data_IF_472744201370
#
_entry.id   IF_472744201370
#
_cell.length_a   1.000
_cell.length_b   1.000
_cell.length_c   1.000
_cell.angle_alpha   90.00
_cell.angle_beta   90.00
_cell.angle_gamma   90.00
#
_symmetry.space_group_name_H-M   'P 1'
#
loop_
_entity.id
_entity.type
_entity.pdbx_description
1 polymer ?
#
# COMPACT_ATOMS: atom_id res chain seq x y z
N UNK A 1 0.92 -6.53 -5.34
CA UNK A 1 -0.50 -6.79 -4.70
C UNK A 1 -1.81 -5.98 -5.62
N UNK A 2 -1.43 -4.56 -6.42
CA UNK A 2 -2.57 -4.18 -7.16
C UNK A 2 -2.14 -4.81 -8.77
N UNK A 3 -1.22 -4.99 -9.02
CA UNK A 3 -1.37 -5.58 -10.33
C UNK A 3 -1.96 -6.90 -10.21
N UNK A 4 -1.92 -7.84 -9.62
CA UNK A 4 -2.38 -9.08 -9.92
C UNK A 4 -4.33 -8.97 -9.37
N UNK A 5 -4.70 -7.81 -8.77
CA UNK A 5 -6.20 -7.40 -8.18
C UNK A 5 -6.89 -7.55 -9.61
N UNK A 6 -6.37 -6.87 -10.81
CA UNK A 6 -6.92 -6.87 -11.88
C UNK A 6 -7.15 -8.03 -12.68
N UNK A 7 -6.22 -8.66 -13.22
CA UNK A 7 -6.55 -9.92 -13.50
C UNK A 7 -7.08 -11.19 -12.66
N UNK A 8 -6.94 -11.09 -11.32
CA UNK A 8 -7.57 -11.86 -11.02
C UNK A 8 -9.52 -11.70 -10.51
N UNK A 9 -9.39 -10.23 -10.79
CA UNK A 9 -11.27 -9.91 -10.61
C UNK A 9 -11.72 -10.09 -11.58
N UNK A 10 -11.01 -10.37 -12.96
CA UNK A 10 -11.40 -10.26 -13.90
C UNK A 10 -11.64 -11.78 -14.74
N UNK A 11 -10.86 -13.02 -14.24
CA UNK A 11 -10.82 -14.26 -14.27
C UNK A 11 -12.47 -14.69 -13.14
N UNK A 12 -12.25 -14.22 -12.49
CA UNK A 12 -13.42 -14.31 -11.18
C UNK A 12 -14.54 -14.47 -11.79
N UNK A 13 -14.48 -13.09 -12.95
CA UNK A 13 -16.10 -12.22 -13.35
C UNK A 13 -16.09 -13.50 -14.30
N UNK A 14 -15.44 -14.01 -15.29
CA UNK A 14 -15.58 -15.02 -16.47
C UNK A 14 -15.64 -16.28 -15.98
N UNK A 15 -15.70 -16.43 -14.59
CA UNK A 15 -15.96 -17.64 -13.81
C UNK A 15 -15.49 -18.56 -14.11
N UNK A 16 -13.70 -18.20 -14.64
CA UNK A 16 -12.83 -18.97 -14.50
C UNK A 16 -11.85 -18.84 -13.33
N UNK A 17 -11.97 -19.80 -12.21
CA UNK A 17 -11.77 -19.95 -11.20
C UNK A 17 -10.46 -20.59 -11.25
N UNK A 18 -9.81 -21.46 -12.19
CA UNK A 18 -8.54 -22.50 -12.01
C UNK A 18 -7.62 -21.29 -12.20
N UNK A 19 -7.64 -20.72 -13.48
CA UNK A 19 -6.94 -19.76 -13.61
C UNK A 19 -6.66 -18.49 -12.62
N UNK A 20 -8.14 -17.91 -11.86
CA UNK A 20 -7.93 -16.81 -11.07
C UNK A 20 -6.67 -17.62 -9.42
N UNK A 21 -7.06 -18.87 -9.45
CA UNK A 21 -6.21 -19.31 -8.42
C UNK A 21 -4.74 -19.67 -8.70
N UNK A 22 -4.61 -19.83 -9.91
CA UNK A 22 -2.74 -20.06 -10.65
C UNK A 22 -2.62 -18.40 -10.40
N UNK A 23 -3.26 -17.07 -11.14
CA UNK A 23 -2.57 -15.70 -10.76
C UNK A 23 -2.46 -15.53 -9.67
N UNK A 24 -3.44 -15.60 -8.32
CA UNK A 24 -3.75 -15.68 -6.77
C UNK A 24 -2.34 -16.20 -5.96
N UNK A 25 -1.86 -17.45 -6.47
CA UNK A 25 -0.90 -18.44 -5.93
C UNK A 25 0.54 -17.62 -6.79
N UNK A 26 0.39 -17.55 -7.54
CA UNK A 26 1.82 -16.75 -8.50
C UNK A 26 1.96 -15.38 -7.62
N UNK A 27 0.85 -14.54 -8.17
CA UNK A 27 1.19 -13.16 -7.60
C UNK A 27 1.95 -13.18 -6.07
N UNK A 28 1.11 -14.12 -4.91
CA UNK A 28 0.94 -14.14 -3.76
C UNK A 28 2.82 -14.69 -3.53
N UNK A 29 3.32 -15.37 -4.61
CA UNK A 29 4.74 -16.18 -4.34
C UNK A 29 5.80 -14.60 -4.77
N UNK A 30 5.31 -14.30 -6.04
CA UNK A 30 6.04 -13.13 -6.60
C UNK A 30 6.01 -11.72 -5.22
N UNK A 31 4.99 -11.59 -4.47
CA UNK A 31 4.78 -10.59 -3.98
C UNK A 31 6.00 -10.68 -2.72
N UNK A 32 6.28 -11.97 -2.03
CA UNK A 32 6.99 -12.50 -0.88
C UNK A 32 8.31 -12.20 -1.32
N UNK A 33 8.65 -12.53 -2.85
CA UNK A 33 9.98 -12.86 -3.66
C UNK A 33 10.31 -11.24 -3.92
N UNK A 34 9.55 -10.32 -4.12
CA UNK A 34 10.00 -9.14 -4.34
C UNK A 34 10.23 -8.76 -2.58
N UNK A 35 9.40 -8.70 -2.04
CA UNK A 35 10.27 -8.29 -0.42
C UNK A 35 10.89 -8.68 0.04
N UNK A 36 11.36 -10.21 0.11
CA UNK A 36 12.60 -10.67 0.17
C UNK A 36 13.71 -9.93 -0.66
N UNK A 37 13.94 -9.44 -2.24
CA UNK A 37 14.95 -8.76 -3.18
C UNK A 37 14.75 -7.53 -2.48
N UNK A 38 13.58 -6.49 -2.22
CA UNK A 38 13.66 -5.26 -1.58
C UNK A 38 14.28 -5.23 -0.30
N UNK A 39 14.47 -6.33 0.56
CA UNK A 39 14.74 -6.49 1.81
C UNK A 39 16.17 -6.91 2.00
N UNK A 40 16.45 -7.30 1.21
CA UNK A 40 18.22 -7.37 0.87
C UNK A 40 18.84 -6.87 0.12
N UNK A 41 18.48 -5.74 -0.78
CA UNK A 41 18.73 -4.63 -1.43
C UNK A 41 19.18 -3.55 -0.29
N UNK A 42 17.85 -3.34 0.56
CA UNK A 42 18.13 -2.20 1.68
C UNK A 42 18.76 -2.84 2.81
N UNK A 43 18.83 -3.91 3.57
CA UNK A 43 19.73 -4.40 4.22
C UNK A 43 21.07 -4.05 3.77
N UNK A 44 21.37 -4.16 2.46
CA UNK A 44 23.40 -4.18 2.56
C UNK A 44 23.40 -2.60 1.62
N UNK A 45 22.47 -2.37 0.84
CA UNK A 45 23.10 -0.49 0.76
C UNK A 45 22.15 0.55 1.14
N UNK A 46 21.20 -0.08 2.66
CA UNK A 46 20.76 1.34 2.96
C UNK A 46 21.90 2.26 3.57
N UNK A 47 22.82 1.69 4.48
CA UNK A 47 24.10 2.64 4.80
C UNK A 47 24.09 3.76 3.63
N UNK A 48 24.92 3.38 2.87
CA UNK A 48 25.17 3.94 1.89
C UNK A 48 23.88 4.79 0.79
N UNK A 49 22.99 4.30 0.81
CA UNK A 49 22.00 5.41 0.30
C UNK A 49 21.59 6.20 1.44
N UNK A 50 21.25 5.94 2.62
CA UNK A 50 21.10 7.40 3.61
C UNK A 50 22.10 8.14 3.78
N UNK A 51 23.66 7.72 3.71
CA UNK A 51 24.48 8.43 3.52
C UNK A 51 24.56 9.37 2.46
N UNK A 52 24.42 8.93 0.83
CA UNK A 52 24.12 9.86 -0.05
C UNK A 52 22.96 10.76 0.32
N UNK A 53 22.07 10.60 1.09
CA UNK A 53 20.51 11.52 1.52
C UNK A 53 21.22 12.34 2.41
N UNK A 54 22.31 12.19 2.90
CA UNK A 54 22.83 13.83 3.56
C UNK A 54 23.09 12.89 5.11
N UNK A 55 22.87 11.73 5.66
CA UNK A 55 22.69 11.49 7.25
C UNK A 55 23.93 11.38 7.37
N UNK A 56 24.21 12.00 8.45
CA UNK A 56 25.74 11.57 9.14
C UNK A 56 25.46 11.26 10.67
N UNK A 57 26.83 11.28 11.20
CA UNK A 57 26.76 10.70 12.94
C UNK A 57 25.65 9.67 13.45
N UNK A 58 25.29 10.13 14.71
CA UNK A 58 24.38 9.15 15.49
C UNK A 58 22.51 9.57 13.96
N UNK A 59 22.20 10.38 14.01
CA UNK A 59 21.61 10.23 12.78
C UNK A 59 21.57 9.05 11.62
N UNK A 60 22.64 8.89 11.37
CA UNK A 60 22.98 7.42 10.07
C UNK A 60 22.57 6.05 10.64
N UNK A 61 23.27 6.48 12.00
CA UNK A 61 23.46 4.82 12.78
C UNK A 61 21.97 4.16 13.26
N UNK A 62 20.66 5.24 13.70
CA UNK A 62 19.59 5.28 14.25
C UNK A 62 18.81 4.88 12.86
N UNK A 63 18.97 5.62 11.87
CA UNK A 63 18.11 5.78 10.93
C UNK A 63 18.90 3.76 9.97
N UNK A 64 19.75 3.67 9.95
CA UNK A 64 20.32 2.27 9.55
C UNK A 64 19.85 1.04 10.57
N UNK A 65 19.61 1.55 11.88
CA UNK A 65 19.35 0.09 12.29
C UNK A 65 17.93 0.28 11.96
N UNK A 66 16.64 1.00 12.18
CA UNK A 66 15.68 1.29 11.69
C UNK A 66 14.99 0.32 9.93
N UNK A 67 15.81 0.83 9.30
CA UNK A 67 15.86 0.83 7.89
C UNK A 67 16.43 -0.97 8.01
N UNK A 68 17.49 -1.40 8.24
CA UNK A 68 17.72 -2.93 8.08
C UNK A 68 16.80 -3.47 9.36
N UNK A 69 16.43 -3.37 10.54
CA UNK A 69 15.27 -4.21 11.36
C UNK A 69 13.81 -3.80 10.60
N UNK A 70 13.47 -3.11 9.38
CA UNK A 70 12.71 -2.99 8.71
C UNK A 70 12.73 -3.74 7.75
N UNK A 71 13.53 -3.70 7.12
CA UNK A 71 14.34 -4.58 5.95
C UNK A 71 14.02 -6.04 5.95
N UNK A 72 14.55 -6.75 6.56
CA UNK A 72 14.35 -8.07 7.33
C UNK A 72 13.08 -8.70 7.83
N UNK A 73 12.13 -7.72 7.93
CA UNK A 73 10.87 -8.10 8.08
C UNK A 73 9.85 -7.60 6.64
N UNK A 74 10.92 -6.90 5.46
CA UNK A 74 10.03 -6.79 4.25
C UNK A 74 9.00 -7.63 3.70
N UNK A 75 9.56 -9.07 3.57
CA UNK A 75 8.93 -10.11 3.08
C UNK A 75 7.56 -10.45 3.57
N UNK A 76 6.82 -10.06 5.10
CA UNK A 76 5.93 -10.11 5.67
C UNK A 76 5.12 -8.87 5.42
N UNK A 77 6.04 -7.76 5.76
CA UNK A 77 5.31 -6.33 5.42
C UNK A 77 4.63 -6.13 4.49
N UNK A 78 5.18 -6.49 3.61
CA UNK A 78 4.71 -6.60 1.49
C UNK A 78 3.72 -7.59 1.15
N UNK A 79 3.53 -8.48 2.10
CA UNK A 79 3.02 -9.63 2.03
C UNK A 79 1.16 -9.07 2.59
N UNK A 80 1.33 -8.74 3.64
CA UNK A 80 -0.13 -7.90 4.10
C UNK A 80 -0.90 -7.45 3.79
N UNK A 81 -0.21 -6.01 2.29
CA UNK A 81 -1.31 -5.32 1.77
C UNK A 81 -1.35 -6.16 0.52
N UNK A 82 -0.99 -7.33 -0.02
CA UNK A 82 -1.48 -7.99 -1.55
C UNK A 82 -2.75 -8.46 -0.52
N UNK A 83 -2.72 -9.38 0.22
CA UNK A 83 -3.98 -10.30 1.13
C UNK A 83 -5.10 -9.37 1.44
N UNK A 84 -4.89 -8.06 1.98
CA UNK A 84 -5.79 -7.12 1.76
C UNK A 84 -6.77 -7.16 0.73
N UNK A 85 -6.33 -6.75 -0.76
CA UNK A 85 -6.73 -6.80 -1.87
C UNK A 85 -7.25 -7.84 -2.07
N UNK A 86 -7.08 -8.94 -2.02
CA UNK A 86 -7.11 -10.55 -2.00
C UNK A 86 -8.76 -10.66 -1.62
N UNK A 87 -9.03 -10.11 -0.36
CA UNK A 87 -10.06 -10.06 0.52
C UNK A 87 -11.41 -9.13 -0.06
N UNK A 88 -10.49 -8.42 -0.55
CA UNK A 88 -11.54 -7.19 -0.94
C UNK A 88 -12.37 -7.59 -2.32
N UNK A 89 -11.40 -8.76 -3.19
CA UNK A 89 -11.79 -9.25 -4.71
C UNK A 89 -12.67 -10.64 -4.17
N UNK A 90 -12.53 -11.03 -3.09
CA UNK A 90 -12.91 -12.73 -2.69
C UNK A 90 -14.70 -11.42 -2.15
N UNK A 91 -15.48 -10.06 -1.98
CA UNK A 91 -16.25 -9.48 -1.77
C UNK A 91 -16.20 -9.32 0.06
N UNK A 92 -14.88 -9.42 1.10
CA UNK A 92 -14.44 -9.32 1.97
C UNK A 92 -14.38 -8.08 2.53
N UNK A 93 -15.12 -7.31 2.06
CA UNK A 93 -14.71 -5.44 2.35
C UNK A 93 -14.87 -5.16 3.80
N UNK A 94 -15.87 -5.51 4.70
CA UNK A 94 -15.68 -5.39 6.00
C UNK A 94 -14.56 -5.87 6.62
N UNK A 95 -14.63 -7.39 6.56
CA UNK A 95 -13.18 -7.89 6.67
C UNK A 95 -12.12 -7.21 7.39
N UNK A 96 -11.55 -6.98 5.07
CA UNK A 96 -10.84 -5.84 5.27
C UNK A 96 -10.44 -4.89 5.79
N UNK A 97 -11.76 -4.08 6.20
CA UNK A 97 -11.47 -2.79 6.69
C UNK A 97 -11.11 -3.10 8.52
N UNK A 98 -11.57 -4.16 8.90
CA UNK A 98 -11.56 -4.52 10.36
C UNK A 98 -10.18 -5.42 10.54
N UNK A 99 -9.12 -5.66 9.64
CA UNK A 99 -8.11 -5.83 9.41
C UNK A 99 -7.01 -5.14 9.23
N UNK A 100 -7.64 -3.49 8.57
CA UNK A 100 -7.02 -2.70 8.54
C UNK A 100 -6.92 -1.44 9.90
N UNK A 101 -7.72 -2.06 10.52
CA UNK A 101 -8.47 -1.21 11.93
C UNK A 101 -7.38 -1.79 12.65
N UNK A 102 -7.35 -3.50 13.07
CA UNK A 102 -6.46 -4.16 13.84
C UNK A 102 -4.81 -4.23 13.49
N UNK A 103 -4.33 -4.04 12.20
CA UNK A 103 -3.28 -3.54 11.62
C UNK A 103 -2.36 -2.74 12.59
N UNK A 104 -3.15 -1.36 12.15
CA UNK A 104 -2.93 -0.33 13.14
C UNK A 104 -2.87 0.01 14.76
N UNK A 105 -3.83 -0.59 15.13
CA UNK A 105 -3.85 -0.89 16.59
C UNK A 105 -2.56 -1.74 17.18
N UNK A 106 -2.22 -2.66 16.34
CA UNK A 106 -1.74 -4.14 16.83
C UNK A 106 -0.01 -3.21 16.61
N UNK A 107 0.30 -2.38 15.55
CA UNK A 107 1.67 -1.48 15.38
C UNK A 107 1.96 -0.90 16.12
N UNK A 108 0.50 0.37 16.85
CA UNK A 108 0.71 1.01 17.56
C UNK A 108 0.74 0.85 19.08
N UNK A 109 0.32 -0.78 19.13
CA UNK A 109 0.54 -1.11 20.66
C UNK A 109 2.00 -2.15 20.65
N UNK A 110 2.30 -2.10 19.60
CA UNK A 110 4.00 -2.61 19.88
C UNK A 110 4.72 -1.72 19.78
N UNK A 111 4.49 -0.77 19.15
CA UNK A 111 5.76 0.08 19.15
C UNK A 111 5.43 1.00 20.73
N UNK A 112 4.77 1.43 21.47
CA UNK A 112 4.31 1.77 22.36
C UNK A 112 5.21 0.60 23.09
N UNK A 113 4.77 -0.58 23.46
CA UNK A 113 5.43 -1.89 24.46
C UNK A 113 7.42 -1.59 24.02
N UNK A 114 7.57 -1.80 22.59
CA UNK A 114 8.90 -1.92 22.51
C UNK A 114 10.16 -0.15 22.99
N UNK A 115 8.92 0.66 22.57
CA UNK A 115 9.96 1.73 22.64
C UNK A 115 9.54 2.11 24.07
N UNK A 116 8.26 2.15 24.86
CA UNK A 116 8.21 3.03 25.60
C UNK A 116 8.60 1.78 27.14
N UNK A 117 7.67 0.38 26.83
CA UNK A 117 8.62 -0.33 28.10
C UNK A 117 9.33 -1.02 28.34
N UNK A 118 9.81 -1.57 27.01
CA UNK A 118 11.42 -2.24 27.02
C UNK A 118 12.16 -1.65 26.88
N UNK A 119 12.37 -0.29 26.19
CA UNK A 119 13.42 0.62 25.59
C UNK A 119 14.21 0.32 25.34
N UNK A 120 13.66 -0.40 24.01
CA UNK A 120 14.71 -1.21 22.56
C UNK A 120 15.16 -0.15 21.66
N UNK A 121 14.73 1.24 21.75
CA UNK A 121 15.01 2.38 21.28
C UNK A 121 14.24 2.38 19.33
N UNK A 122 15.16 2.44 18.74
CA UNK A 122 14.64 3.22 17.18
C UNK A 122 14.29 1.71 16.42
N UNK A 123 14.98 0.69 16.99
CA UNK A 123 14.85 -0.31 16.13
C UNK A 123 13.60 -1.34 16.70
N UNK A 124 13.11 -1.07 18.32
CA UNK A 124 11.66 -1.39 19.16
C UNK A 124 10.28 -0.67 17.86
N UNK A 125 10.74 0.77 17.58
CA UNK A 125 9.24 0.96 16.70
C UNK A 125 9.23 -0.14 15.18
N UNK A 126 10.60 -0.40 14.94
CA UNK A 126 10.87 -1.27 13.52
C UNK A 126 10.44 -2.43 13.49
N UNK A 127 10.23 -3.24 14.58
CA UNK A 127 9.84 -4.53 15.21
C UNK A 127 8.33 -4.35 15.47
N UNK A 128 8.18 -2.97 16.63
CA UNK A 128 6.42 -3.42 16.75
C UNK A 128 5.73 -2.95 15.50
N UNK A 129 6.08 -2.60 14.49
CA UNK A 129 5.02 -2.43 13.48
C UNK A 129 5.65 -3.52 12.32
N UNK A 130 6.59 -4.35 12.42
CA UNK A 130 6.56 -5.29 11.54
C UNK A 130 5.75 -6.75 12.13
N UNK A 131 6.15 -6.33 13.52
CA UNK A 131 4.97 -7.53 14.40
C UNK A 131 3.41 -7.26 14.43
N UNK A 132 3.20 -5.96 14.22
CA UNK A 132 1.66 -5.72 14.61
C UNK A 132 1.06 -6.27 12.62
N UNK A 133 2.05 -5.87 11.90
CA UNK A 133 1.89 -6.41 10.00
C UNK A 133 2.00 -7.81 10.04
N UNK A 134 2.83 -8.79 10.80
CA UNK A 134 2.77 -10.09 10.53
C UNK A 134 1.60 -10.71 11.67
N UNK A 135 1.49 -10.31 12.20
CA UNK A 135 0.06 -10.82 12.97
C UNK A 135 -1.14 -10.22 12.06
N UNK A 136 -1.28 -9.22 11.36
CA UNK A 136 -2.52 -9.17 10.59
C UNK A 136 -2.40 -9.66 9.38
N UNK A 137 -0.93 -10.51 8.88
CA UNK A 137 -0.76 -10.99 7.76
C UNK A 137 -1.61 -12.44 7.57
N UNK A 138 -1.11 -13.40 9.14
CA UNK A 138 -1.59 -14.16 9.59
C UNK A 138 -2.87 -14.43 9.49
N UNK A 139 -3.67 -12.91 10.21
CA UNK A 139 -4.94 -13.40 10.10
C UNK A 139 -5.74 -13.23 9.32
N UNK A 140 -5.23 -12.38 8.24
CA UNK A 140 -5.94 -12.39 6.56
C UNK A 140 -5.49 -13.48 5.94
N UNK A 141 -4.65 -14.50 5.66
CA UNK A 141 -4.28 -15.57 5.11
C UNK A 141 -5.28 -16.79 5.86
N UNK A 142 -5.92 -16.88 7.03
CA UNK A 142 -6.34 -17.64 7.79
C UNK A 142 -7.64 -17.97 7.25
N UNK A 143 -8.07 -17.60 6.44
CA UNK A 143 -9.33 -17.78 5.75
C UNK A 143 -9.54 -18.68 4.28
N UNK A 144 -7.91 -18.49 3.73
CA UNK A 144 -7.62 -18.76 2.67
C UNK A 144 -7.36 -20.00 2.73
N UNK A 145 -6.80 -20.49 3.53
CA UNK A 145 -6.40 -21.93 4.10
C UNK A 145 -7.35 -23.00 4.35
N UNK A 146 -7.99 -22.22 5.31
CA UNK A 146 -8.83 -23.10 6.36
C UNK A 146 -10.50 -22.49 6.25
N UNK A 147 -10.78 -21.36 5.26
CA UNK A 147 -12.13 -20.73 4.69
C UNK A 147 -12.59 -21.03 3.26
N UNK A 148 -13.73 -21.15 3.26
CA UNK A 148 -14.40 -21.24 2.21
C UNK A 148 -14.13 -19.89 1.32
N UNK A 149 -13.16 -19.44 1.16
CA UNK A 149 -13.16 -18.75 0.29
C UNK A 149 -13.10 -18.95 -1.81
N UNK A 150 -13.21 -18.10 -2.59
CA UNK A 150 -13.46 -18.30 -3.86
C UNK A 150 -11.72 -18.89 -4.17
N UNK A 151 -10.97 -17.88 -3.90
CA UNK A 151 -9.18 -18.08 -4.20
C UNK A 151 -8.96 -18.78 -3.39
N UNK A 152 -8.31 -19.73 -3.82
CA UNK A 152 -7.46 -21.27 -3.14
C UNK A 152 -5.93 -20.62 -3.14
N UNK A 153 -5.25 -21.29 -2.86
CA UNK A 153 -3.56 -21.81 -2.99
C UNK A 153 -3.72 -23.21 -4.12
N UNK A 154 -3.20 -22.83 -5.26
CA UNK A 154 -3.00 -23.95 -6.10
C UNK A 154 -1.67 -24.19 -6.64
N UNK A 155 -1.39 -25.34 -7.24
CA UNK A 155 0.16 -25.52 -7.21
C UNK A 155 0.84 -24.74 -8.59
N UNK A 156 1.48 -23.50 -8.43
CA UNK A 156 1.88 -22.28 -9.49
C UNK A 156 1.97 -23.25 -10.47
N UNK A 157 1.88 -22.68 -11.75
CA UNK A 157 2.40 -22.63 -13.43
C UNK A 157 2.63 -21.19 -13.54
N UNK A 158 3.83 -21.10 -13.55
CA UNK A 158 4.31 -19.97 -14.10
C UNK A 158 4.36 -19.52 -15.74
N UNK A 159 3.02 -19.09 -16.27
CA UNK A 159 3.08 -18.80 -18.14
C UNK A 159 3.55 -17.37 -18.15
N UNK A 160 4.76 -17.46 -18.74
CA UNK A 160 5.31 -16.12 -19.13
C UNK A 160 4.10 -14.97 -19.19
N UNK A 161 2.60 -15.11 -19.65
CA UNK A 161 1.73 -14.60 -19.98
C UNK A 161 1.46 -14.05 -19.12
N UNK A 162 1.02 -14.68 -17.83
CA UNK A 162 0.30 -14.39 -16.32
C UNK A 162 1.47 -13.47 -15.76
N UNK A 163 2.31 -13.57 -15.59
CA UNK A 163 3.61 -12.76 -15.57
C UNK A 163 3.56 -11.50 -15.81
N UNK A 164 3.57 -11.35 -17.06
CA UNK A 164 3.15 -10.47 -18.03
C UNK A 164 2.02 -9.28 -17.50
N UNK A 165 1.18 -9.67 -17.61
CA UNK A 165 -0.56 -9.24 -16.98
C UNK A 165 -0.09 -8.56 -15.74
N UNK A 166 0.27 -9.40 -14.85
CA UNK A 166 0.53 -8.49 -13.35
C UNK A 166 1.19 -8.10 -13.47
N UNK A 167 2.57 -7.84 -14.04
CA UNK A 167 3.49 -6.70 -14.40
C UNK A 167 2.67 -5.72 -14.63
N UNK A 168 2.51 -5.52 -16.28
CA UNK A 168 1.99 -4.30 -16.98
C UNK A 168 0.76 -4.30 -15.75
N UNK A 169 0.12 -4.96 -15.44
CA UNK A 169 -1.42 -3.72 -14.47
C UNK A 169 -0.60 -3.17 -13.26
N UNK A 170 0.23 -3.90 -12.77
CA UNK A 170 1.21 -3.13 -11.90
C UNK A 170 1.83 -2.23 -11.51
N UNK A 171 2.29 -1.84 -13.76
CA UNK A 171 2.98 -0.93 -13.98
C UNK A 171 3.13 0.68 -13.83
N UNK A 172 1.67 0.78 -13.83
CA UNK A 172 1.18 2.02 -13.60
C UNK A 172 1.54 2.92 -12.30
N UNK A 173 0.86 2.33 -11.51
CA UNK A 173 1.33 2.38 -9.97
C UNK A 173 2.12 2.34 -9.28
N UNK A 174 3.26 1.61 -10.20
CA UNK A 174 3.98 1.85 -9.54
C UNK A 174 5.11 2.86 -10.21
N UNK A 175 5.22 3.33 -11.50
CA UNK A 175 5.57 4.59 -11.75
C UNK A 175 4.81 5.94 -11.22
N UNK A 176 3.38 5.63 -11.02
CA UNK A 176 3.02 6.97 -10.41
C UNK A 176 3.28 6.95 -8.87
N UNK A 177 3.73 5.76 -8.20
CA UNK A 177 3.92 6.16 -6.98
C UNK A 177 5.80 6.68 -7.12
N UNK A 178 6.96 6.04 -7.99
CA UNK A 178 7.89 6.88 -8.20
C UNK A 178 8.14 8.22 -8.60
N UNK A 179 6.68 8.57 -9.55
CA UNK A 179 6.99 10.16 -9.81
C UNK A 179 6.18 10.74 -8.77
N UNK A 180 5.54 10.60 -7.82
CA UNK A 180 5.02 11.55 -6.75
C UNK A 180 6.28 11.77 -6.08
N UNK A 181 7.57 10.39 -5.37
CA UNK A 181 8.28 10.93 -4.73
C UNK A 181 9.46 11.93 -5.42
N UNK A 182 9.51 11.55 -6.83
CA UNK A 182 10.65 12.17 -7.25
C UNK A 182 10.02 13.47 -7.00
N UNK A 183 8.72 14.18 -7.79
CA UNK A 183 7.99 15.61 -7.75
C UNK A 183 8.42 16.04 -6.46
N UNK A 184 8.40 15.17 -5.18
CA UNK A 184 8.18 15.77 -4.29
C UNK A 184 9.81 15.70 -3.42
N UNK A 185 10.78 15.46 -4.26
CA UNK A 185 12.35 16.01 -3.54
C UNK A 185 12.71 17.03 -4.28
N UNK A 186 11.98 16.96 -6.29
CA UNK A 186 12.16 18.37 -7.16
C UNK A 186 11.92 19.64 -6.39
N UNK A 187 10.22 19.14 -6.02
CA UNK A 187 9.97 20.48 -5.11
C UNK A 187 10.70 21.12 -4.10
N UNK A 188 10.59 20.12 -2.94
CA UNK A 188 11.55 20.62 -2.10
C UNK A 188 13.20 21.51 -2.31
N UNK A 189 13.77 20.76 -3.32
CA UNK A 189 15.08 21.71 -3.62
C UNK A 189 14.85 23.23 -4.41
N UNK A 190 14.10 23.18 -5.46
CA UNK A 190 13.20 24.23 -5.98
C UNK A 190 12.68 25.20 -5.05
N UNK A 191 11.85 24.78 -4.25
CA UNK A 191 11.36 25.70 -3.21
C UNK A 191 12.62 26.12 -1.97
N UNK A 192 13.47 24.95 -2.14
CA UNK A 192 14.64 25.99 -1.06
C UNK A 192 15.72 27.20 -1.56
N UNK A 193 15.91 26.65 -3.36
CA UNK A 193 16.68 27.69 -3.78
C UNK A 193 16.04 29.09 -4.44
N UNK A 194 14.88 29.26 -4.18
CA UNK A 194 14.03 30.30 -5.18
C UNK A 194 13.32 31.02 -3.43
N UNK A 195 12.66 29.90 -2.51
CA UNK A 195 11.49 30.96 -1.43
C UNK A 195 12.64 30.16 0.02
N UNK A 196 13.34 29.64 0.02
CA UNK A 196 14.67 29.58 1.33
C UNK A 196 13.54 29.10 1.96
N UNK A 197 14.14 28.72 3.30
CA UNK A 197 13.37 27.76 4.65
C UNK A 197 11.80 27.93 4.75
N UNK A 198 11.21 29.31 4.45
CA UNK A 198 10.21 29.48 4.58
C UNK A 198 9.25 28.86 3.55
N UNK A 199 9.35 28.83 2.12
CA UNK A 199 8.56 28.09 1.19
C UNK A 199 9.12 26.88 1.31
N UNK A 200 9.78 25.91 1.84
CA UNK A 200 9.73 24.71 2.08
C UNK A 200 9.10 24.63 3.26
N UNK A 201 8.67 25.27 4.26
CA UNK A 201 7.63 25.15 5.62
C UNK A 201 6.41 25.18 4.84
N UNK A 202 6.49 25.63 3.96
CA UNK A 202 4.62 26.22 4.09
C UNK A 202 4.35 25.02 2.57
N UNK A 203 5.09 24.36 2.36
CA UNK A 203 5.20 23.16 1.70
C UNK A 203 4.54 22.18 1.92
N UNK A 204 5.65 22.29 3.17
CA UNK A 204 5.52 20.79 4.35
C UNK A 204 4.06 20.64 5.30
N UNK A 205 3.52 21.99 5.26
CA UNK A 205 1.93 21.94 5.20
C UNK A 205 0.78 22.01 4.32
N UNK A 206 1.17 21.92 3.58
CA UNK A 206 0.68 21.38 1.91
C UNK A 206 0.34 20.31 2.22
N UNK A 207 1.75 19.26 2.17
CA UNK A 207 1.93 18.12 2.07
C UNK A 207 1.44 17.12 2.90
N UNK A 208 1.26 17.73 4.39
CA UNK A 208 0.64 17.16 5.46
C UNK A 208 -1.10 17.14 5.17
N UNK A 209 -1.19 18.37 4.95
CA UNK A 209 -2.57 18.31 4.40
C UNK A 209 -3.36 17.16 2.98
N UNK A 210 -2.56 17.57 2.41
CA UNK A 210 -2.37 16.13 0.84
C UNK A 210 -2.26 14.67 1.60
N UNK A 211 -1.63 14.75 2.73
CA UNK A 211 -1.94 13.72 3.09
C UNK A 211 -2.86 12.57 4.15
N UNK A 212 -3.75 14.00 4.27
CA UNK A 212 -5.37 13.33 4.75
C UNK A 212 -6.22 12.90 3.62
N UNK A 213 -6.28 13.85 2.39
CA UNK A 213 -7.06 13.83 1.41
C UNK A 213 -6.67 13.14 0.54
N UNK A 214 -5.54 12.56 0.09
CA UNK A 214 -5.40 11.89 -0.85
C UNK A 214 -5.74 10.39 -0.38
N UNK A 215 -5.03 9.89 0.57
CA UNK A 215 -5.47 8.43 1.23
C UNK A 215 -7.03 8.10 0.98
N UNK A 216 -7.79 9.62 1.56
CA UNK A 216 -9.38 9.42 1.10
C UNK A 216 -9.98 9.10 -0.53
N UNK A 217 -9.32 9.84 -1.54
CA UNK A 217 -9.59 9.70 -3.17
C UNK A 217 -9.05 8.26 -3.07
N UNK A 218 -7.86 8.21 -2.82
CA UNK A 218 -7.14 6.38 -3.21
C UNK A 218 -8.15 5.06 -2.53
N UNK A 219 -8.14 4.95 -1.22
CA UNK A 219 -9.22 4.50 -0.98
C UNK A 219 -10.02 4.15 -1.60
N UNK A 220 -11.16 5.27 -2.14
CA UNK A 220 -12.55 4.91 -3.10
C UNK A 220 -11.88 4.62 -4.31
N UNK A 221 -10.73 4.58 -5.04
CA UNK A 221 -10.35 4.05 -6.33
C UNK A 221 -10.16 2.93 -6.01
N UNK A 222 -9.08 2.54 -4.95
CA UNK A 222 -8.92 1.22 -4.84
C UNK A 222 -9.89 0.08 -4.46
N UNK A 223 -11.07 0.50 -4.12
CA UNK A 223 -12.33 -0.11 -3.79
C UNK A 223 -13.27 -0.70 -5.50
N UNK A 224 -12.65 0.18 -6.01
CA UNK A 224 -13.98 0.08 -7.42
C UNK A 224 -12.96 -1.27 -8.34
N UNK A 225 -11.48 -0.99 -8.26
CA UNK A 225 -10.72 -1.89 -8.79
C UNK A 225 -11.00 -3.72 -8.58
N UNK A 226 -12.06 -4.33 -7.84
CA UNK A 226 -12.37 -5.52 -7.70
C UNK A 226 -13.12 -5.45 -8.46
N UNK A 227 -14.70 -4.62 -8.05
CA UNK A 227 -15.82 -4.28 -8.63
C UNK A 227 -15.90 -4.20 -9.90
N UNK A 228 -15.06 -3.13 -10.56
CA UNK A 228 -15.02 -3.08 -12.04
C UNK A 228 -14.49 -4.29 -12.73
N UNK A 229 -13.10 -5.10 -12.37
CA UNK A 229 -13.03 -6.11 -12.92
C UNK A 229 -13.36 -7.27 -12.52
N UNK A 230 -14.41 -7.66 -11.71
CA UNK A 230 -14.99 -8.59 -12.14
C UNK A 230 -16.44 -8.68 -12.60
N UNK A 231 -17.48 -7.48 -12.89
CA UNK A 231 -18.30 -6.74 -13.96
C UNK A 231 -17.70 -6.91 -15.22
N UNK A 232 -16.72 -6.77 -15.82
CA UNK A 232 -15.91 -6.62 -16.72
C UNK A 232 -15.79 -7.78 -16.92
N UNK A 233 -15.59 -8.66 -16.37
CA UNK A 233 -15.22 -9.89 -17.08
C UNK A 233 -16.73 -10.75 -16.99
N UNK A 234 -17.13 -10.28 -16.19
CA UNK A 234 -18.87 -10.88 -16.40
C UNK A 234 -19.31 -10.23 -17.64
N UNK A 235 -18.89 -9.71 -18.82
CA UNK A 235 -19.62 -8.58 -19.61
C UNK A 235 -20.25 -7.78 -19.43
N UNK A 236 -20.62 -7.29 -18.03
CA UNK A 236 -21.82 -6.88 -17.47
C UNK A 236 -21.37 -5.02 -17.72
N UNK A 237 -21.00 -4.57 -18.55
CA UNK A 237 -20.94 -3.52 -19.41
C UNK A 237 -21.79 -1.91 -18.96
N UNK A 238 -23.19 -2.04 -18.76
CA UNK A 238 -23.50 -1.40 -17.92
C UNK A 238 -23.35 -1.06 -16.75
N UNK A 239 -23.42 -2.37 -15.43
CA UNK A 239 -22.82 -2.54 -14.54
C UNK A 239 -21.22 -1.65 -14.12
N UNK A 240 -20.38 -1.92 -15.05
CA UNK A 240 -19.45 -1.04 -14.63
C UNK A 240 -19.68 0.85 -14.81
N UNK A 241 -20.15 0.91 -15.68
CA UNK A 241 -20.44 2.84 -15.70
C UNK A 241 -21.06 2.88 -14.82
N UNK A 242 -22.10 2.14 -14.36
CA UNK A 242 -23.00 2.51 -13.21
C UNK A 242 -22.16 2.48 -12.12
N UNK A 243 -20.91 1.50 -12.01
CA UNK A 243 -19.96 1.85 -10.56
C UNK A 243 -19.47 3.07 -10.88
N UNK A 244 -18.86 3.19 -11.85
CA UNK A 244 -17.59 4.61 -12.09
C UNK A 244 -18.01 5.99 -11.71
N UNK A 245 -19.53 5.73 -12.57
CA UNK A 245 -20.80 6.79 -12.52
C UNK A 245 -20.81 7.30 -11.27
N UNK A 246 -21.06 6.22 -9.78
CA UNK A 246 -21.39 6.23 -8.56
C UNK A 246 -19.87 6.75 -8.08
N UNK A 247 -18.57 6.40 -8.68
CA UNK A 247 -17.71 6.69 -7.69
C UNK A 247 -16.88 8.42 -8.24
N UNK A 248 -17.53 8.49 -9.57
CA UNK A 248 -17.21 9.68 -9.98
C UNK A 248 -18.05 11.11 -9.34
N UNK A 249 -19.10 10.73 -9.07
CA UNK A 249 -19.63 11.67 -7.89
C UNK A 249 -19.53 11.57 -6.89
N UNK A 250 -19.37 10.30 -6.28
CA UNK A 250 -18.70 10.67 -5.00
C UNK A 250 -17.08 11.44 -4.55
N UNK A 251 -16.88 10.92 -5.34
CA UNK A 251 -15.21 11.66 -5.69
C UNK A 251 -15.41 13.24 -5.50
N UNK A 252 -16.35 13.48 -6.69
CA UNK A 252 -16.49 15.13 -6.68
C UNK A 252 -16.80 15.93 -5.39
N UNK A 253 -17.82 15.13 -4.84
CA UNK A 253 -18.60 15.49 -3.79
C UNK A 253 -17.72 15.81 -2.35
N UNK A 254 -16.50 14.64 -2.54
CA UNK A 254 -15.95 14.34 -1.34
C UNK A 254 -14.55 15.81 -1.68
N UNK A 255 -14.36 16.02 -2.67
CA UNK A 255 -13.23 17.12 -3.40
C UNK A 255 -13.86 18.78 -3.45
N UNK A 256 -14.99 18.35 -3.51
CA UNK A 256 -15.84 19.53 -3.00
C UNK A 256 -15.97 19.78 -1.50
N UNK A 257 -16.12 18.95 -0.58
CA UNK A 257 -16.17 19.07 0.61
C UNK A 257 -15.10 19.76 1.70
N UNK A 258 -13.78 18.83 1.00
CA UNK A 258 -12.58 18.98 1.14
C UNK A 258 -12.19 20.29 1.29
N UNK A 259 -12.24 20.44 -0.48
CA UNK A 259 -12.04 22.53 -0.43
C UNK A 259 -12.92 23.23 0.28
N UNK A 260 -14.24 23.29 0.34
CA UNK A 260 -14.79 23.90 1.47
C UNK A 260 -14.38 23.97 2.88
N UNK A 261 -13.92 22.80 3.14
CA UNK A 261 -13.88 22.97 5.15
C UNK A 261 -12.09 23.73 4.42
N UNK A 262 -11.10 23.55 3.93
CA UNK A 262 -9.56 24.17 3.46
C UNK A 262 -10.22 25.44 3.56
N UNK A 263 -11.19 26.10 2.14
CA UNK A 263 -11.49 27.53 2.12
C UNK A 263 -12.42 28.21 3.04
N UNK A 264 -12.73 27.68 4.13
CA UNK A 264 -13.66 28.22 4.87
C UNK A 264 -12.70 28.58 6.41
N UNK A 265 -11.87 27.68 6.82
CA UNK A 265 -10.70 27.51 7.82
C UNK A 265 -9.44 27.59 7.65
N UNK A 266 -8.62 28.13 7.04
CA UNK A 266 -7.47 28.58 6.63
C UNK A 266 -6.76 28.79 7.90
N UNK A 267 -7.50 29.51 8.97
CA UNK A 267 -6.37 30.27 9.49
C UNK A 267 -6.71 29.29 10.73
N UNK A 268 -7.08 27.98 10.80
CA UNK A 268 -7.70 27.03 11.81
C UNK A 268 -6.39 25.97 11.52
N UNK A 269 -6.22 25.63 10.29
CA UNK A 269 -5.82 24.44 9.52
C UNK A 269 -4.19 25.15 9.63
N UNK A 270 -3.56 26.28 9.17
CA UNK A 270 -2.50 26.75 9.31
C UNK A 270 -1.80 26.55 10.93
#
# INVERSE_FOLDING_TARGET
>A
GLGSAVPISIKLGSKDEQEANNYFTCASIMVVLAGILSGAVLALGGRTFLSWMGAQGELLDQATQYLVTYALCSPVTTIVFAVDNYLRICGKIRRSMFLNIFMSLACMSFELLFMGVLKIGIRGAALGSSLGMALTAIAAFFPFFFGKMQLRFVRPRFHAKALREIVSCGLPSFLNNIAGRVTSIIMNVVLLALGGQNAVSVYGILMTMDGFVHPLLYGMCDSLQPAVGFNWGARNIQRVKAIEKRCYTAAIILALATTGVLALFPRQIA
#
